data_IF_809983533268
#
_entry.id   IF_809983533268
#
_cell.length_a   1.000
_cell.length_b   1.000
_cell.length_c   1.000
_cell.angle_alpha   90.00
_cell.angle_beta   90.00
_cell.angle_gamma   90.00
#
_symmetry.space_group_name_H-M   'P 1'
#
loop_
_entity.id
_entity.type
_entity.pdbx_description
1 polymer ?
#
# COMPACT_ATOMS: atom_id res chain seq x y z
N UNK A 1 -4.87 8.03 20.26
CA UNK A 1 -3.65 8.25 20.04
C UNK A 1 -3.17 8.82 18.80
N UNK A 2 -2.46 9.49 18.09
CA UNK A 2 -2.23 9.98 16.96
C UNK A 2 -0.74 8.94 16.46
N UNK A 3 -0.60 9.03 15.27
CA UNK A 3 0.28 8.63 14.44
C UNK A 3 1.48 9.26 14.83
N UNK A 4 2.67 8.81 15.02
CA UNK A 4 4.03 9.36 14.80
C UNK A 4 4.11 9.57 13.22
N UNK A 5 4.43 10.85 13.48
CA UNK A 5 4.86 11.45 11.75
C UNK A 5 6.22 10.74 11.39
N UNK A 6 5.89 9.99 10.24
CA UNK A 6 7.01 9.79 9.56
C UNK A 6 6.51 8.03 9.78
N UNK A 7 5.71 7.57 10.17
CA UNK A 7 5.23 6.16 10.45
C UNK A 7 4.87 5.96 8.59
N UNK A 8 5.42 4.35 9.14
CA UNK A 8 5.00 4.07 7.45
C UNK A 8 3.42 3.25 7.67
N UNK A 9 2.69 3.46 6.74
CA UNK A 9 1.11 2.86 7.30
C UNK A 9 1.08 1.65 6.41
N UNK A 10 1.81 1.37 4.83
CA UNK A 10 1.64 -0.14 4.46
C UNK A 10 2.54 -0.83 4.63
N UNK A 11 2.74 -2.39 4.88
CA UNK A 11 4.05 -3.07 5.18
C UNK A 11 3.96 -3.77 4.01
N UNK A 12 5.38 -4.09 3.80
CA UNK A 12 6.05 -5.17 2.88
C UNK A 12 4.86 -6.44 2.78
N UNK A 13 4.32 -7.09 1.89
CA UNK A 13 4.06 -8.39 2.18
C UNK A 13 2.37 -7.93 2.44
N UNK A 14 2.13 -6.86 2.63
CA UNK A 14 0.24 -6.74 3.11
C UNK A 14 0.04 -6.59 1.83
N UNK A 15 -1.42 -7.25 1.80
CA UNK A 15 -2.07 -7.54 0.39
C UNK A 15 -3.25 -6.52 0.90
N UNK A 16 -3.36 -5.68 -0.64
CA UNK A 16 -4.28 -4.76 -0.73
C UNK A 16 -5.19 -4.67 -2.33
N UNK A 17 -5.93 -3.79 -1.93
CA UNK A 17 -6.99 -3.77 -3.20
C UNK A 17 -7.03 -2.53 -3.91
N UNK A 18 -6.92 -2.34 -5.14
CA UNK A 18 -6.69 -1.04 -5.90
C UNK A 18 -8.08 -0.85 -6.60
N UNK A 19 -9.16 0.06 -6.81
CA UNK A 19 -10.37 0.37 -7.68
C UNK A 19 -10.15 0.17 -8.80
N UNK A 20 -8.95 0.29 -9.13
CA UNK A 20 -8.63 -0.20 -11.10
C UNK A 20 -7.71 -1.03 -11.40
N UNK A 21 -6.75 -1.54 -10.37
CA UNK A 21 -6.10 -2.39 -10.66
C UNK A 21 -5.99 -3.76 -9.86
N UNK A 22 -7.37 -3.63 -9.00
CA UNK A 22 -7.60 -5.03 -8.68
C UNK A 22 -6.91 -5.09 -7.18
N UNK A 23 -6.34 -6.57 -7.04
CA UNK A 23 -5.80 -6.95 -5.91
C UNK A 23 -3.97 -7.12 -6.25
N UNK A 24 -3.56 -6.84 -4.90
CA UNK A 24 -2.11 -6.94 -5.18
C UNK A 24 -1.15 -7.10 -3.89
N UNK A 25 -0.20 -7.18 -3.98
CA UNK A 25 0.57 -7.03 -2.46
C UNK A 25 1.78 -6.33 -2.67
N UNK A 26 2.03 -5.34 -1.37
CA UNK A 26 2.55 -4.68 -1.05
C UNK A 26 4.53 -4.70 -1.24
N UNK A 27 4.83 -4.28 -2.15
CA UNK A 27 6.56 -5.06 -2.49
C UNK A 27 7.24 -4.06 -1.05
N UNK A 28 7.01 -2.89 -1.46
CA UNK A 28 7.46 -2.18 -0.32
C UNK A 28 6.95 -1.15 -0.05
N UNK A 29 7.31 0.34 0.72
CA UNK A 29 6.95 1.30 0.83
C UNK A 29 7.86 2.27 1.80
N UNK A 30 7.99 3.79 1.27
CA UNK A 30 8.73 4.14 1.75
C UNK A 30 8.33 5.49 1.90
N UNK A 31 8.52 6.54 2.98
CA UNK A 31 7.77 7.80 3.10
C UNK A 31 8.47 8.84 2.54
N UNK A 32 7.90 9.98 1.66
CA UNK A 32 8.50 10.81 1.12
C UNK A 32 8.26 11.88 1.98
N UNK A 33 8.30 13.21 1.43
CA UNK A 33 8.21 14.30 2.29
C UNK A 33 6.70 14.86 2.81
N UNK A 34 5.68 14.25 2.02
CA UNK A 34 4.23 14.74 2.37
C UNK A 34 3.60 13.29 2.08
N UNK A 35 3.72 12.30 2.23
CA UNK A 35 3.06 10.92 1.74
C UNK A 35 4.00 10.13 1.60
N UNK A 36 3.17 8.71 0.98
CA UNK A 36 4.09 7.36 1.19
C UNK A 36 4.03 6.68 -0.02
N UNK A 37 4.95 6.14 -0.66
CA UNK A 37 5.11 5.64 -2.02
C UNK A 37 5.00 4.24 -1.87
N UNK A 38 3.96 3.65 -1.90
CA UNK A 38 4.00 2.38 -1.98
C UNK A 38 3.97 1.62 -3.00
N UNK A 39 5.31 0.56 -3.60
CA UNK A 39 5.36 -0.12 -4.26
C UNK A 39 4.08 -1.43 -4.41
N UNK A 40 3.30 -1.93 -5.54
CA UNK A 40 2.32 -2.93 -5.36
C UNK A 40 2.73 -3.67 -6.70
N UNK A 41 2.37 -4.91 -6.36
CA UNK A 41 3.02 -5.73 -7.31
C UNK A 41 1.36 -6.37 -7.22
N UNK A 42 0.76 -6.40 -8.81
CA UNK A 42 -0.61 -6.26 -8.85
C UNK A 42 -0.49 -7.74 -10.60
N UNK A 43 -1.04 -8.65 -9.75
CA UNK A 43 -0.73 -10.07 -10.51
C UNK A 43 -1.03 -9.91 -12.16
N UNK A 44 -2.06 -8.92 -12.48
CA UNK A 44 -2.26 -9.14 -14.01
C UNK A 44 -1.59 -7.59 -14.32
N UNK A 45 -1.03 -6.67 -13.91
CA UNK A 45 -1.44 -5.36 -14.17
C UNK A 45 0.72 -5.04 -13.87
N UNK A 46 1.30 -5.89 -13.18
CA UNK A 46 2.87 -5.47 -13.17
C UNK A 46 2.49 -4.62 -11.61
N UNK A 47 3.85 -4.15 -11.44
CA UNK A 47 4.51 -3.76 -10.57
C UNK A 47 3.88 -1.85 -10.85
N UNK A 48 3.56 -1.29 -9.70
CA UNK A 48 3.30 0.05 -10.14
C UNK A 48 3.95 0.59 -8.47
N UNK A 49 4.43 2.13 -8.83
CA UNK A 49 4.27 2.64 -7.46
C UNK A 49 3.59 3.80 -7.71
N UNK A 50 3.03 3.79 -5.93
CA UNK A 50 1.46 4.43 -6.24
C UNK A 50 1.73 5.66 -5.12
N UNK A 51 0.95 6.87 -4.88
CA UNK A 51 1.22 7.23 -3.66
C UNK A 51 -0.20 7.09 -2.98
N UNK A 52 -0.05 6.89 -1.50
CA UNK A 52 -0.77 6.48 -0.34
C UNK A 52 -2.19 7.43 -0.52
N UNK A 53 -1.75 8.76 -0.50
CA UNK A 53 -2.74 9.76 0.04
C UNK A 53 -3.56 9.80 -1.36
N UNK A 54 -3.57 8.93 -2.98
CA UNK A 54 -4.20 9.18 -3.67
C UNK A 54 -4.66 7.64 -4.24
N UNK A 55 -3.87 6.83 -3.82
CA UNK A 55 -4.22 5.59 -4.73
C UNK A 55 -5.74 5.18 -4.22
N UNK A 56 -5.79 5.14 -2.90
CA UNK A 56 -7.43 4.39 -2.40
C UNK A 56 -7.01 3.34 -1.99
N UNK A 57 -5.95 2.96 -1.34
CA UNK A 57 -5.81 1.09 -1.50
C UNK A 57 -6.72 0.94 0.13
N UNK A 58 -7.09 -0.34 0.07
CA UNK A 58 -7.97 -0.92 0.99
C UNK A 58 -7.04 -2.02 1.65
N UNK A 59 -6.45 -2.09 2.64
CA UNK A 59 -5.81 -3.26 3.13
C UNK A 59 -6.84 -4.74 3.11
N UNK A 60 -6.23 -5.45 2.67
CA UNK A 60 -7.11 -6.67 2.65
C UNK A 60 -6.76 -7.99 3.21
N UNK A 61 -5.41 -7.55 4.48
CA UNK A 61 -5.22 -8.67 5.23
C UNK A 61 -6.55 -9.23 5.93
N UNK A 62 -5.77 -10.57 5.93
CA UNK A 62 -6.86 -10.75 7.44
C UNK A 62 -6.22 -11.50 8.28
N UNK A 63 -6.57 -11.32 9.33
CA UNK A 63 -5.81 -11.16 10.57
C UNK A 63 -6.40 -12.67 10.96
N UNK A 64 -5.29 -13.62 10.69
CA UNK A 64 -5.10 -15.02 11.00
C UNK A 64 -6.77 -15.39 11.54
N UNK A 65 -7.87 -15.14 11.42
CA UNK A 65 -8.57 -15.85 11.68
C UNK A 65 -8.90 -17.08 12.83
#
# INVERSE_FOLDING_TARGET
>A
MSMIPGERRYQDGQRVRHRTFGEGVVVSSKLTRDDEEVTVAFPDRGVRKLMASLAGLEVRDQPGV
#
